data_IF_950412775629
#
_entry.id   IF_950412775629
#
_cell.length_a   1.000
_cell.length_b   1.000
_cell.length_c   1.000
_cell.angle_alpha   90.00
_cell.angle_beta   90.00
_cell.angle_gamma   90.00
#
_symmetry.space_group_name_H-M   'P 1'
#
loop_
_entity.id
_entity.type
_entity.pdbx_description
1 polymer ?
#
# COMPACT_ATOMS: atom_id res chain seq x y z
N UNK A 1 0.47 -7.19 9.60
CA UNK A 1 1.86 -6.68 8.74
C UNK A 1 1.64 -7.67 7.45
N UNK A 2 1.32 -6.80 6.14
CA UNK A 2 1.19 -7.58 4.99
C UNK A 2 2.14 -6.89 4.06
N UNK A 3 3.19 -7.28 3.10
CA UNK A 3 3.92 -6.53 2.06
C UNK A 3 3.39 -7.23 0.83
N UNK A 4 2.82 -6.46 0.12
CA UNK A 4 3.11 -7.32 -1.76
C UNK A 4 3.75 -6.28 -2.61
N UNK A 5 3.93 -6.77 -3.71
CA UNK A 5 4.50 -6.15 -4.63
C UNK A 5 3.90 -5.17 -5.38
N UNK A 6 4.22 -4.57 -6.32
CA UNK A 6 4.03 -3.15 -6.65
C UNK A 6 4.59 -3.01 -7.98
N UNK A 7 4.31 -2.22 -9.07
CA UNK A 7 4.53 -1.74 -10.05
C UNK A 7 5.63 -0.88 -9.60
N UNK A 8 7.22 -1.10 -10.34
CA UNK A 8 7.79 0.22 -10.25
C UNK A 8 7.29 1.75 -10.15
N UNK A 9 7.66 1.92 -8.65
CA UNK A 9 7.29 2.93 -8.60
C UNK A 9 8.59 4.25 -8.48
N UNK A 10 8.73 5.19 -9.13
CA UNK A 10 9.95 6.12 -8.98
C UNK A 10 9.80 7.77 -8.20
N UNK A 11 10.71 7.52 -7.34
CA UNK A 11 10.20 8.83 -6.85
C UNK A 11 11.90 9.19 -6.36
N UNK A 12 12.03 11.07 -5.87
CA UNK A 12 13.01 11.04 -5.31
C UNK A 12 13.72 12.48 -6.83
N UNK A 13 15.01 12.70 -6.91
CA UNK A 13 15.73 13.34 -7.82
C UNK A 13 16.18 12.97 -8.61
N UNK A 14 16.56 13.10 -10.56
CA UNK A 14 17.02 12.93 -11.28
C UNK A 14 18.43 12.03 -10.31
N UNK A 15 18.98 12.59 -10.09
CA UNK A 15 20.79 12.41 -9.65
C UNK A 15 20.58 11.54 -8.10
N UNK A 16 19.49 11.60 -7.55
CA UNK A 16 19.07 10.19 -6.33
C UNK A 16 17.63 9.57 -6.79
N UNK A 17 17.70 9.06 -7.53
CA UNK A 17 16.21 8.04 -7.80
C UNK A 17 16.13 7.11 -6.86
N UNK A 18 14.71 7.00 -6.61
CA UNK A 18 14.29 5.83 -5.03
C UNK A 18 13.03 5.02 -6.12
N UNK A 19 13.43 3.81 -5.90
CA UNK A 19 12.68 2.82 -6.46
C UNK A 19 11.53 2.44 -5.25
N UNK A 20 10.34 2.30 -5.73
CA UNK A 20 9.45 1.99 -4.53
C UNK A 20 8.62 0.30 -5.13
N UNK A 21 9.29 -0.93 -4.67
CA UNK A 21 8.50 -2.30 -5.19
C UNK A 21 7.72 -3.14 -4.49
N UNK A 22 7.53 -2.39 -3.55
CA UNK A 22 6.97 -3.00 -2.45
C UNK A 22 5.79 -1.95 -1.57
N UNK A 23 4.64 -2.80 -1.32
CA UNK A 23 3.64 -1.71 -0.14
C UNK A 23 3.46 -2.87 1.44
N UNK A 24 3.60 -2.28 1.71
CA UNK A 24 3.26 -2.34 3.12
C UNK A 24 1.89 -2.15 4.24
N UNK A 25 1.17 -2.79 4.29
CA UNK A 25 -0.13 -2.52 5.16
C UNK A 25 0.66 -2.85 6.29
N UNK A 26 0.68 -2.11 7.87
CA UNK A 26 1.09 -2.10 9.15
C UNK A 26 0.30 -2.26 9.89
N UNK A 27 -0.90 -1.62 9.47
CA UNK A 27 -2.33 -1.66 10.74
C UNK A 27 -3.52 -1.36 9.57
N UNK A 28 -4.51 -2.30 10.28
CA UNK A 28 -5.56 -1.63 9.44
C UNK A 28 -7.01 -1.31 11.04
N UNK A 29 -7.14 -0.06 10.86
CA UNK A 29 -8.65 0.67 11.84
C UNK A 29 -9.45 0.44 10.94
N UNK A 30 -10.71 -1.24 11.37
CA UNK A 30 -11.41 -1.20 11.05
C UNK A 30 -12.48 -0.11 11.45
N UNK A 31 -13.64 0.74 11.04
CA UNK A 31 -14.66 1.33 11.20
C UNK A 31 -15.65 1.21 10.48
N UNK A 32 -16.64 -0.04 11.06
CA UNK A 32 -17.81 -0.58 10.23
C UNK A 32 -18.29 0.59 9.56
N UNK A 33 -19.25 0.78 8.36
CA UNK A 33 -18.28 -0.16 7.59
C UNK A 33 -17.42 0.02 6.36
N UNK A 34 -16.51 0.68 6.93
CA UNK A 34 -15.16 1.68 6.13
C UNK A 34 -14.09 1.22 6.93
N UNK A 35 -12.72 1.06 6.38
CA UNK A 35 -11.40 1.08 7.11
C UNK A 35 -10.01 1.67 6.67
N UNK A 36 -9.28 2.20 7.56
CA UNK A 36 -8.47 2.97 7.07
C UNK A 36 -7.44 2.09 7.75
N UNK A 37 -6.01 2.38 6.55
CA UNK A 37 -4.68 0.96 6.68
C UNK A 37 -3.79 2.75 6.43
N UNK A 38 -2.65 2.10 7.72
CA UNK A 38 -1.35 2.53 7.66
C UNK A 38 -0.94 2.03 7.07
N UNK A 39 -0.03 2.71 5.99
CA UNK A 39 0.72 2.24 4.55
C UNK A 39 1.47 2.90 4.24
N UNK A 40 2.54 2.02 3.73
CA UNK A 40 4.29 2.14 3.88
C UNK A 40 4.81 1.82 2.03
N UNK A 41 5.83 2.87 1.37
CA UNK A 41 6.50 2.13 0.44
C UNK A 41 8.09 1.68 0.78
N UNK A 42 8.12 0.66 0.28
CA UNK A 42 9.22 -0.25 0.33
C UNK A 42 10.29 -0.12 -1.31
N UNK A 43 11.21 -0.27 -0.87
CA UNK A 43 12.25 -0.80 -1.82
C UNK A 43 12.71 -1.96 -1.96
N UNK A 44 13.43 -2.63 -2.80
CA UNK A 44 13.73 -4.26 -3.11
C UNK A 44 13.97 -5.41 -1.73
N UNK A 45 14.59 -3.86 -1.00
CA UNK A 45 15.12 -5.05 -0.04
C UNK A 45 14.92 -5.00 1.52
N UNK A 46 13.09 -4.12 1.23
CA UNK A 46 12.05 -4.25 1.79
C UNK A 46 12.71 -2.94 3.14
N UNK A 47 13.60 -1.76 2.87
CA UNK A 47 13.41 -0.53 3.26
C UNK A 47 12.92 0.31 3.05
N UNK A 48 11.86 1.02 4.31
CA UNK A 48 11.55 2.23 3.89
C UNK A 48 11.54 3.10 3.03
N UNK A 49 11.21 3.58 1.84
CA UNK A 49 11.38 4.46 1.69
C UNK A 49 10.50 6.03 1.43
N UNK A 50 9.59 5.54 1.85
CA UNK A 50 8.55 6.97 2.58
C UNK A 50 7.55 6.54 3.20
N UNK A 51 6.25 6.96 4.44
CA UNK A 51 5.26 6.87 4.41
C UNK A 51 4.29 6.97 3.54
N UNK A 52 3.45 6.08 3.14
CA UNK A 52 2.28 6.68 2.23
C UNK A 52 1.30 7.00 2.97
N UNK A 53 1.12 6.92 4.15
CA UNK A 53 0.00 7.36 5.31
C UNK A 53 -1.08 6.43 5.46
N UNK A 54 -2.55 7.24 5.60
CA UNK A 54 -3.64 6.54 5.99
C UNK A 54 -4.09 6.64 4.62
N UNK A 55 -4.16 5.58 4.36
CA UNK A 55 -5.08 5.06 2.96
C UNK A 55 -6.48 4.44 3.25
N UNK A 56 -7.74 5.07 2.96
CA UNK A 56 -8.88 4.80 2.99
C UNK A 56 -9.40 3.41 2.38
N UNK A 57 -10.57 2.63 2.93
CA UNK A 57 -11.04 1.76 1.81
C UNK A 57 -12.36 1.92 2.59
N UNK A 58 -13.19 1.89 1.24
CA UNK A 58 -14.52 1.87 1.24
C UNK A 58 -15.57 0.62 1.88
N UNK A 59 -16.84 0.97 1.69
CA UNK A 59 -17.50 0.06 2.27
C UNK A 59 -18.15 -1.38 1.56
N UNK A 60 -18.28 -1.14 0.26
CA UNK A 60 -17.51 -1.91 -0.50
C UNK A 60 -16.54 -2.80 -0.67
N UNK A 61 -15.38 -2.08 -0.88
CA UNK A 61 -13.86 -3.07 -0.61
C UNK A 61 -13.88 -3.75 0.23
N UNK A 62 -14.57 -3.31 1.77
CA UNK A 62 -14.49 -4.14 2.92
C UNK A 62 -15.34 -5.30 3.13
N UNK A 63 -16.84 -5.08 2.29
CA UNK A 63 -17.21 -6.26 2.37
C UNK A 63 -17.14 -6.84 1.43
N UNK A 64 -16.01 -6.75 0.45
CA UNK A 64 -15.59 -8.23 -0.54
C UNK A 64 -14.33 -8.16 0.22
N UNK A 65 -13.60 -7.93 1.60
CA UNK A 65 -12.53 -8.98 1.59
C UNK A 65 -12.35 -10.34 2.06
N UNK A 66 -11.04 -10.35 0.90
CA UNK A 66 -11.26 -12.13 0.64
C UNK A 66 -9.91 -13.16 1.75
N UNK A 67 -8.86 -12.17 1.65
CA UNK A 67 -7.61 -12.22 2.44
C UNK A 67 -6.79 -10.78 2.51
N UNK A 68 -5.71 -11.04 3.02
CA UNK A 68 -4.95 -9.71 3.92
C UNK A 68 -4.33 -9.34 2.01
N UNK A 69 -3.71 -10.16 1.45
CA UNK A 69 -2.73 -10.09 0.16
C UNK A 69 -4.06 -9.19 -0.29
N UNK A 70 -5.05 -9.44 -0.85
CA UNK A 70 -5.71 -8.86 -1.84
C UNK A 70 -5.88 -7.68 -1.20
N UNK A 71 -6.83 -7.25 -0.35
CA UNK A 71 -7.21 -6.27 0.32
C UNK A 71 -5.95 -5.17 0.49
N UNK A 72 -4.53 -6.05 0.73
CA UNK A 72 -3.53 -4.62 0.34
C UNK A 72 -3.20 -4.24 -0.98
N UNK A 73 -3.53 -5.08 -2.30
CA UNK A 73 -3.53 -4.84 -3.45
C UNK A 73 -4.94 -3.30 -3.57
N UNK A 74 -5.45 -3.84 -3.01
CA UNK A 74 -6.95 -2.53 -3.35
C UNK A 74 -6.52 -1.41 -2.67
N UNK A 75 -5.94 -1.19 -1.33
CA UNK A 75 -5.27 -0.21 -0.73
C UNK A 75 -4.22 0.24 -1.74
N UNK A 76 -3.19 -0.32 -1.84
CA UNK A 76 -2.24 -0.24 -2.93
C UNK A 76 -2.57 0.83 -4.00
N UNK A 77 -3.79 0.26 -4.42
CA UNK A 77 -4.70 1.16 -5.78
C UNK A 77 -5.47 2.30 -5.75
N UNK A 78 -5.98 1.98 -3.95
CA UNK A 78 -6.55 3.48 -3.46
C UNK A 78 -5.62 4.62 -3.60
N UNK A 79 -4.36 4.19 -3.43
CA UNK A 79 -2.94 5.05 -2.42
C UNK A 79 -2.67 5.78 -4.16
N UNK A 80 -2.61 4.89 -5.41
CA UNK A 80 -2.25 5.56 -6.65
C UNK A 80 -1.60 4.51 -6.87
N UNK A 81 -0.94 3.58 -6.36
CA UNK A 81 -0.10 2.36 -7.41
C UNK A 81 -0.64 2.04 -7.81
N UNK A 82 0.21 0.93 -9.09
CA UNK A 82 0.24 0.23 -9.85
C UNK A 82 0.47 -1.14 -9.50
N UNK A 83 -0.80 -2.17 -9.65
CA UNK A 83 -0.06 -3.68 -9.52
C UNK A 83 0.35 -4.54 -10.64
N UNK A 84 1.50 -5.14 -10.08
CA UNK A 84 1.85 -5.93 -11.26
C UNK A 84 1.48 -6.36 -12.34
#
# INVERSE_FOLDING_TARGET
>A
MTIIPIAPYTMGSPAAPKVGTQFEVRYVQYASPTAVADCHLLDADGVEIMPVGLVPATAEQCAVWVNDDVFAGVLAVNAGFELP
#
